data_IF_612294571762
#
_entry.id   IF_612294571762
#
_cell.length_a   1.000
_cell.length_b   1.000
_cell.length_c   1.000
_cell.angle_alpha   90.00
_cell.angle_beta   90.00
_cell.angle_gamma   90.00
#
_symmetry.space_group_name_H-M   'P 1'
#
loop_
_entity.id
_entity.type
_entity.pdbx_description
1 polymer ?
#
# COMPACT_ATOMS: atom_id res chain seq x y z
N UNK A 1 -10.08 -3.60 -14.77
CA UNK A 1 -8.40 -3.24 -14.12
C UNK A 1 -7.75 -4.39 -14.92
N UNK A 2 -6.81 -4.11 -15.16
CA UNK A 2 -5.66 -5.09 -15.66
C UNK A 2 -5.03 -5.81 -15.00
N UNK A 3 -4.65 -7.15 -14.81
CA UNK A 3 -3.94 -7.97 -14.35
C UNK A 3 -2.84 -8.00 -14.83
N UNK A 4 -1.79 -7.49 -14.17
CA UNK A 4 -0.05 -8.02 -14.80
C UNK A 4 0.49 -9.21 -13.78
N UNK A 5 0.85 -10.04 -14.71
CA UNK A 5 1.25 -11.34 -14.27
C UNK A 5 2.86 -11.59 -14.58
N UNK A 6 3.06 -11.03 -15.74
CA UNK A 6 4.28 -11.17 -16.13
C UNK A 6 5.65 -10.24 -15.90
N UNK A 7 6.52 -10.88 -15.88
CA UNK A 7 7.43 -9.55 -16.15
C UNK A 7 7.52 -8.30 -16.97
N UNK A 8 7.81 -7.38 -16.79
CA UNK A 8 7.63 -6.37 -17.41
C UNK A 8 9.13 -5.67 -18.05
N UNK A 9 8.79 -5.24 -19.57
CA UNK A 9 9.95 -4.49 -20.27
C UNK A 9 10.10 -3.20 -20.39
N UNK A 10 8.61 -2.83 -20.27
CA UNK A 10 8.72 -1.28 -20.02
C UNK A 10 7.61 -1.02 -18.52
N UNK A 11 7.40 -0.03 -18.41
CA UNK A 11 5.99 0.34 -17.32
C UNK A 11 4.78 0.88 -17.87
N UNK A 12 3.70 -0.03 -17.22
CA UNK A 12 2.39 0.07 -18.19
C UNK A 12 1.85 1.34 -17.77
N UNK A 13 2.17 2.29 -16.81
CA UNK A 13 1.47 3.47 -17.25
C UNK A 13 2.40 4.44 -17.73
N UNK A 14 4.09 4.06 -18.26
CA UNK A 14 5.41 4.99 -18.98
C UNK A 14 5.99 5.44 -18.12
N UNK A 15 6.71 6.74 -18.22
CA UNK A 15 8.30 7.43 -18.15
C UNK A 15 7.93 8.35 -16.89
N UNK A 16 8.25 8.66 -15.98
CA UNK A 16 8.74 9.21 -14.62
C UNK A 16 7.97 10.67 -15.83
N UNK A 17 7.28 10.99 -14.86
CA UNK A 17 6.55 12.47 -15.35
C UNK A 17 7.65 13.85 -14.10
N UNK A 18 7.90 14.57 -14.57
CA UNK A 18 8.67 15.29 -13.79
C UNK A 18 7.80 16.78 -13.65
N UNK A 19 6.69 16.16 -12.32
CA UNK A 19 5.70 16.88 -11.78
C UNK A 19 6.26 16.72 -10.23
N UNK A 20 6.06 17.53 -9.54
CA UNK A 20 6.19 17.38 -8.00
C UNK A 20 5.03 17.23 -7.66
N UNK A 21 4.91 15.51 -7.08
CA UNK A 21 3.69 15.16 -6.49
C UNK A 21 3.29 15.23 -4.68
N UNK A 22 2.32 15.06 -4.63
CA UNK A 22 2.16 15.12 -2.94
C UNK A 22 1.37 13.88 -2.13
N UNK A 23 1.86 13.32 -1.43
CA UNK A 23 1.43 12.07 -0.57
C UNK A 23 0.48 11.73 0.38
N UNK A 24 -0.22 11.38 0.57
CA UNK A 24 -1.10 10.65 1.87
C UNK A 24 -0.62 9.05 2.13
N UNK A 25 -0.11 8.80 3.30
CA UNK A 25 0.48 7.36 3.73
C UNK A 25 -0.59 7.24 4.94
N UNK A 26 -1.29 6.03 4.84
CA UNK A 26 -1.36 5.13 5.91
C UNK A 26 -0.79 4.05 6.19
N UNK A 27 -0.52 3.76 7.72
CA UNK A 27 0.35 2.29 7.91
C UNK A 27 2.10 2.78 7.86
N UNK A 28 2.46 4.16 7.87
CA UNK A 28 3.60 4.28 7.78
C UNK A 28 4.95 4.33 8.98
N UNK A 29 3.82 3.64 10.04
CA UNK A 29 4.94 2.83 10.71
C UNK A 29 5.11 1.17 10.88
N UNK A 30 4.59 0.65 10.08
CA UNK A 30 4.33 -0.76 9.49
C UNK A 30 6.07 -0.30 8.57
N UNK A 31 6.13 -1.92 8.44
CA UNK A 31 7.30 -2.57 7.20
C UNK A 31 7.52 -2.34 6.46
N UNK A 32 6.38 -2.03 5.46
CA UNK A 32 6.42 -1.69 4.13
C UNK A 32 6.03 0.45 3.58
N UNK A 33 5.10 0.54 4.81
CA UNK A 33 4.60 1.39 4.69
C UNK A 33 6.08 2.53 5.34
N UNK A 34 6.91 2.12 6.32
CA UNK A 34 8.23 2.84 6.47
C UNK A 34 9.11 3.21 5.91
N UNK A 35 9.32 1.88 4.67
CA UNK A 35 10.52 1.89 3.60
C UNK A 35 10.21 3.10 2.55
N UNK A 36 8.48 2.66 2.32
CA UNK A 36 7.94 4.12 1.52
C UNK A 36 8.12 5.55 1.88
N UNK A 37 7.93 5.72 3.30
CA UNK A 37 8.02 7.13 3.85
C UNK A 37 9.42 7.39 3.38
N UNK A 38 10.21 6.75 3.42
CA UNK A 38 11.49 6.95 3.44
C UNK A 38 12.26 7.03 2.11
N UNK A 39 11.81 6.25 1.16
CA UNK A 39 11.97 6.60 0.02
C UNK A 39 11.31 8.04 -0.92
N UNK A 40 10.00 8.31 -0.34
CA UNK A 40 9.24 9.47 -0.53
C UNK A 40 10.15 10.84 -0.29
N UNK A 41 10.87 10.42 0.97
CA UNK A 41 10.84 11.23 1.73
C UNK A 41 12.33 12.16 0.87
N UNK A 42 12.99 10.78 0.50
CA UNK A 42 14.44 11.19 -0.34
C UNK A 42 14.35 11.30 -1.76
N UNK A 43 12.81 11.47 -2.69
CA UNK A 43 12.75 11.67 -3.79
C UNK A 43 12.30 13.29 -4.13
N UNK A 44 13.32 13.27 -5.17
CA UNK A 44 12.98 14.92 -5.85
C UNK A 44 11.66 15.01 -6.67
N UNK A 45 10.92 13.76 -6.86
CA UNK A 45 9.51 13.78 -7.14
C UNK A 45 8.45 13.65 -6.20
N UNK A 46 8.55 13.94 -5.12
CA UNK A 46 7.61 14.41 -4.04
C UNK A 46 8.32 15.54 -3.16
N UNK A 47 7.33 16.57 -2.72
CA UNK A 47 7.12 17.66 -2.23
C UNK A 47 6.64 17.77 -0.71
N UNK A 48 5.46 17.08 -0.33
CA UNK A 48 4.94 16.88 0.50
C UNK A 48 4.49 15.56 0.92
N UNK A 49 4.62 14.73 2.08
CA UNK A 49 3.95 13.86 2.54
C UNK A 49 3.11 13.98 3.92
N UNK A 50 2.20 13.76 3.56
CA UNK A 50 1.02 13.17 4.96
C UNK A 50 1.25 11.93 5.43
N UNK A 51 1.37 11.82 6.58
CA UNK A 51 1.17 10.89 7.50
C UNK A 51 0.31 10.61 8.54
N UNK A 52 -1.22 9.78 8.65
CA UNK A 52 -1.67 9.94 9.61
C UNK A 52 -1.53 8.17 10.43
N UNK A 53 -1.08 8.68 11.66
CA UNK A 53 -1.25 7.61 12.12
C UNK A 53 -1.38 7.33 13.73
N UNK A 54 -1.08 6.22 14.56
CA UNK A 54 -1.12 6.09 16.36
C UNK A 54 0.21 7.07 16.77
N UNK A 55 1.05 7.02 16.68
CA UNK A 55 2.61 6.92 16.82
C UNK A 55 3.17 7.69 16.21
N UNK A 56 4.28 8.77 16.22
CA UNK A 56 4.96 9.19 15.53
C UNK A 56 6.13 8.44 14.55
N UNK A 57 5.91 8.43 13.53
CA UNK A 57 7.67 8.27 12.46
C UNK A 57 8.12 8.72 12.22
N UNK A 58 9.25 8.23 12.02
CA UNK A 58 11.21 8.53 12.30
C UNK A 58 11.49 8.42 13.60
N UNK A 59 10.39 7.90 14.41
CA UNK A 59 11.51 8.11 15.83
C UNK A 59 10.73 9.35 16.66
N UNK A 60 10.29 10.20 15.66
CA UNK A 60 9.94 11.55 16.23
C UNK A 60 10.67 12.40 15.59
N UNK A 61 11.41 11.38 14.84
CA UNK A 61 12.72 12.75 14.09
C UNK A 61 11.57 13.71 13.12
N UNK A 62 12.25 15.48 12.59
CA UNK A 62 11.24 15.95 11.39
C UNK A 62 11.57 16.37 10.35
N UNK A 63 11.13 16.29 9.13
CA UNK A 63 11.47 16.54 7.69
C UNK A 63 10.75 17.44 7.09
N UNK A 64 11.58 18.35 6.35
CA UNK A 64 10.90 19.23 5.41
C UNK A 64 9.75 19.28 4.69
N UNK A 65 9.75 17.79 3.90
CA UNK A 65 9.01 17.22 3.12
C UNK A 65 7.59 16.84 4.04
N UNK A 66 7.99 16.66 5.31
CA UNK A 66 7.03 15.98 6.07
C UNK A 66 5.91 16.85 6.88
N UNK A 67 4.73 16.04 6.52
CA UNK A 67 3.30 16.47 7.77
C UNK A 67 2.95 15.36 8.46
N UNK A 68 3.10 15.49 9.51
CA UNK A 68 2.72 14.27 10.74
C UNK A 68 1.71 13.93 11.23
N UNK A 69 0.52 13.87 11.22
CA UNK A 69 -1.06 13.58 11.31
C UNK A 69 -0.69 12.56 13.20
N UNK A 70 -0.41 12.61 13.89
CA UNK A 70 -0.67 11.74 15.29
C UNK A 70 -2.18 11.77 15.84
N UNK A 71 -2.62 10.97 15.60
CA UNK A 71 -3.97 10.14 16.36
C UNK A 71 -4.12 9.28 17.55
N UNK A 72 -5.05 9.32 18.75
CA UNK A 72 -4.27 8.82 19.61
C UNK A 72 -5.24 7.18 19.30
N UNK A 73 -6.74 6.87 18.48
CA UNK A 73 -7.45 6.30 18.17
C UNK A 73 -7.39 6.44 16.51
N UNK A 74 -7.90 5.62 15.55
CA UNK A 74 -8.74 5.31 14.54
C UNK A 74 -9.61 5.67 14.38
N UNK A 75 -10.75 5.92 15.77
CA UNK A 75 -12.10 6.12 15.80
C UNK A 75 -12.22 7.65 15.56
N UNK A 76 -10.92 8.38 15.67
CA UNK A 76 -11.25 10.26 15.43
C UNK A 76 -10.21 10.46 14.21
N UNK A 77 -10.31 9.45 12.95
CA UNK A 77 -9.82 9.44 11.97
C UNK A 77 -10.79 10.33 11.16
N UNK A 78 -12.13 11.17 11.32
CA UNK A 78 -12.92 11.93 10.49
C UNK A 78 -12.42 13.50 11.07
N UNK A 79 -11.83 13.44 11.97
CA UNK A 79 -11.31 14.69 12.71
C UNK A 79 -10.24 15.28 11.50
N UNK A 80 -9.51 14.13 10.99
CA UNK A 80 -8.29 14.47 10.30
C UNK A 80 -8.95 14.89 8.74
N UNK A 81 -9.72 15.07 8.38
CA UNK A 81 -10.69 15.24 6.77
C UNK A 81 -9.68 16.31 6.40
N UNK A 82 -9.51 17.48 6.83
CA UNK A 82 -8.51 18.56 6.35
C UNK A 82 -7.50 18.56 6.01
N UNK A 83 -7.20 17.75 6.58
CA UNK A 83 -5.28 16.99 6.21
C UNK A 83 -5.56 16.12 5.35
N UNK A 84 -6.43 15.87 4.73
CA UNK A 84 -6.35 14.78 3.16
C UNK A 84 -6.68 15.54 2.09
N UNK A 85 -6.88 16.76 1.96
CA UNK A 85 -6.92 17.73 1.01
C UNK A 85 -5.34 18.21 0.66
N UNK A 86 -5.73 18.07 -1.07
CA UNK A 86 -4.70 18.93 -2.03
C UNK A 86 -3.64 17.29 -1.93
N UNK A 87 -3.68 16.22 -1.98
CA UNK A 87 -2.85 15.35 -2.51
C UNK A 87 -3.11 14.38 -3.79
N UNK A 88 -2.10 14.19 -4.09
CA UNK A 88 -1.96 13.68 -5.97
C UNK A 88 -2.15 12.09 -5.17
N UNK A 89 -1.80 11.47 -4.61
CA UNK A 89 -1.29 10.00 -4.12
C UNK A 89 -1.54 9.31 -2.64
N UNK A 90 -3.16 8.64 -2.52
CA UNK A 90 -3.34 7.55 -1.24
C UNK A 90 -2.43 6.60 -1.70
N UNK A 91 -1.90 6.56 -0.24
CA UNK A 91 -0.78 5.10 -0.41
C UNK A 91 -1.64 4.12 0.89
N UNK A 92 -2.26 2.99 0.64
CA UNK A 92 -2.70 2.32 1.99
C UNK A 92 -1.93 1.27 2.45
N UNK A 93 -0.71 1.51 3.28
CA UNK A 93 -0.07 0.04 3.46
C UNK A 93 -0.64 0.11 4.81
N UNK A 94 -1.63 0.14 4.96
CA UNK A 94 -2.27 -0.87 6.54
C UNK A 94 -1.77 -2.17 6.38
N UNK A 95 -1.45 -2.87 7.25
CA UNK A 95 -1.52 -4.51 7.20
C UNK A 95 -1.15 -5.05 8.78
N UNK A 96 -1.62 -5.73 9.11
CA UNK A 96 -1.51 -6.97 10.28
C UNK A 96 -1.60 -8.29 9.82
N UNK A 97 -1.36 -8.73 10.98
CA UNK A 97 -1.90 -10.69 11.16
C UNK A 97 -2.97 -10.76 11.79
N UNK A 98 -3.41 -11.96 12.16
CA UNK A 98 -4.66 -12.31 13.20
C UNK A 98 -4.11 -12.11 14.30
N UNK A 99 -2.33 -12.62 14.76
CA UNK A 99 -1.55 -12.42 15.74
C UNK A 99 -1.66 -10.81 15.98
N UNK A 100 -1.52 -10.25 15.65
CA UNK A 100 -1.16 -8.76 15.94
C UNK A 100 -2.25 -8.25 15.87
N UNK A 101 -3.44 -8.36 15.59
CA UNK A 101 -4.34 -7.63 15.74
C UNK A 101 -5.19 -8.44 16.62
N UNK A 102 -4.59 -9.36 17.32
CA UNK A 102 -5.40 -9.98 19.08
C UNK A 102 -6.94 -10.84 18.34
N UNK A 103 -7.18 -11.05 17.35
CA UNK A 103 -8.42 -11.74 16.95
C UNK A 103 -8.85 -11.88 15.81
N UNK A 104 -9.75 -12.85 14.87
CA UNK A 104 -10.47 -12.37 13.51
C UNK A 104 -10.66 -11.33 13.43
N UNK A 105 -12.37 -10.98 14.61
CA UNK A 105 -12.52 -10.06 14.28
C UNK A 105 -11.93 -8.36 14.23
N UNK A 106 -10.63 -8.63 14.85
CA UNK A 106 -9.92 -7.10 14.86
C UNK A 106 -9.31 -7.07 13.90
N UNK A 107 -8.46 -8.23 13.45
CA UNK A 107 -7.80 -8.79 11.78
C UNK A 107 -8.66 -8.20 10.30
N UNK A 108 -10.44 -8.19 10.81
CA UNK A 108 -11.11 -7.51 9.70
C UNK A 108 -11.47 -6.49 10.08
N UNK A 109 -11.25 -5.85 11.56
CA UNK A 109 -11.73 -4.26 11.25
C UNK A 109 -10.75 -3.82 11.00
N UNK A 110 -9.32 -4.11 11.14
CA UNK A 110 -8.38 -3.31 10.38
C UNK A 110 -7.81 -3.73 8.79
N UNK A 111 -7.78 -4.91 8.67
CA UNK A 111 -7.36 -4.96 7.07
C UNK A 111 -8.41 -4.53 6.16
N UNK A 112 -9.80 -4.84 6.64
CA UNK A 112 -10.74 -4.07 5.82
C UNK A 112 -11.27 -3.07 5.95
N UNK A 113 -11.63 -3.04 7.71
CA UNK A 113 -12.75 -1.92 8.06
C UNK A 113 -12.28 -0.33 7.83
N UNK A 114 -10.62 -0.23 8.69
CA UNK A 114 -9.83 0.92 8.74
C UNK A 114 -9.83 1.13 6.88
N UNK A 115 -9.25 0.21 6.22
CA UNK A 115 -8.66 0.40 4.86
C UNK A 115 -9.95 1.25 4.01
N UNK A 116 -11.55 0.68 4.26
CA UNK A 116 -12.80 1.64 3.97
C UNK A 116 -12.88 3.33 4.14
N UNK A 117 -12.89 3.54 5.65
CA UNK A 117 -12.88 4.22 6.65
C UNK A 117 -11.48 5.53 5.59
N UNK A 118 -10.35 4.82 5.16
CA UNK A 118 -9.01 5.65 4.46
C UNK A 118 -9.78 5.97 3.41
N UNK A 119 -10.32 4.81 2.83
CA UNK A 119 -10.34 5.02 1.09
C UNK A 119 -11.65 5.84 1.23
N UNK A 120 -12.41 5.79 1.80
CA UNK A 120 -14.13 6.86 2.12
C UNK A 120 -13.28 8.74 2.45
N UNK A 121 -12.61 8.99 2.98
CA UNK A 121 -11.80 9.79 3.51
C UNK A 121 -11.02 10.41 2.00
N UNK A 122 -10.23 9.34 1.64
CA UNK A 122 -9.47 9.85 0.28
C UNK A 122 -10.41 10.43 -1.38
N UNK A 123 -11.56 9.37 -0.41
CA UNK A 123 -11.82 9.94 -2.29
C UNK A 123 -12.77 11.04 -1.78
N UNK A 124 -13.46 11.28 -0.86
CA UNK A 124 -14.08 12.86 -0.45
C UNK A 124 -13.29 13.91 -0.73
N UNK A 125 -11.56 13.42 -0.46
CA UNK A 125 -10.74 14.92 -0.33
C UNK A 125 -10.37 14.62 -2.01
N UNK A 126 -11.10 14.05 -3.39
CA UNK A 126 -10.77 13.96 -4.48
C UNK A 126 -9.13 13.90 -4.43
N UNK A 127 -8.16 12.60 -4.21
CA UNK A 127 -7.32 12.33 -4.08
C UNK A 127 -7.08 11.17 -5.38
N UNK A 128 -6.55 11.56 -6.38
CA UNK A 128 -6.93 11.00 -7.70
C UNK A 128 -6.26 9.36 -7.72
N UNK A 129 -5.29 9.06 -7.02
CA UNK A 129 -4.41 7.75 -7.09
C UNK A 129 -4.40 7.12 -6.19
N UNK A 130 -4.31 5.77 -6.17
CA UNK A 130 -4.69 4.88 -5.00
C UNK A 130 -4.03 3.94 -5.08
N UNK A 131 -3.01 3.48 -4.03
CA UNK A 131 -2.06 2.31 -4.11
C UNK A 131 -2.86 1.22 -3.42
N UNK A 132 -2.80 0.08 -3.13
CA UNK A 132 -2.90 -1.22 -2.36
C UNK A 132 -2.22 -1.71 -2.40
N UNK A 133 -1.71 -2.26 -0.32
CA UNK A 133 -0.86 -3.17 -0.56
C UNK A 133 -2.09 -4.96 -0.08
N UNK A 134 -2.11 -5.75 -1.31
CA UNK A 134 -3.13 -6.93 -1.02
C UNK A 134 -2.01 -8.54 -0.59
N UNK A 135 -2.38 -9.22 -1.27
CA UNK A 135 -1.92 -10.49 -1.11
C UNK A 135 -1.97 -11.60 -2.23
N UNK A 136 -1.33 -12.60 -2.71
CA UNK A 136 -1.56 -13.58 -3.29
C UNK A 136 -2.90 -13.65 -2.74
N UNK A 137 -3.80 -14.49 -4.07
CA UNK A 137 -4.95 -15.31 -3.67
C UNK A 137 -6.21 -14.66 -3.10
N UNK A 138 -5.89 -13.07 -2.57
CA UNK A 138 -7.37 -12.23 -2.64
C UNK A 138 -8.51 -12.35 -3.54
N UNK A 139 -9.46 -12.40 -2.85
CA UNK A 139 -10.68 -12.60 -2.92
C UNK A 139 -11.90 -12.80 -2.17
N UNK A 140 -12.99 -11.77 -2.43
CA UNK A 140 -13.98 -10.78 -1.75
C UNK A 140 -15.08 -11.82 -1.54
N UNK A 141 -15.31 -12.55 -2.65
CA UNK A 141 -16.36 -13.71 -2.88
C UNK A 141 -15.64 -15.20 -2.18
N UNK A 142 -14.86 -14.95 -1.84
CA UNK A 142 -14.30 -16.21 -1.48
C UNK A 142 -14.99 -16.93 0.19
N UNK A 143 -15.78 -18.08 0.33
CA UNK A 143 -16.34 -18.61 1.15
C UNK A 143 -15.55 -18.19 2.63
N UNK A 144 -15.98 -17.73 3.39
CA UNK A 144 -15.09 -17.99 4.47
C UNK A 144 -15.87 -17.87 6.21
N UNK A 145 -15.16 -18.52 7.27
CA UNK A 145 -15.82 -18.57 8.45
C UNK A 145 -14.54 -18.27 9.20
N UNK A 146 -14.74 -17.91 10.53
CA UNK A 146 -13.90 -17.06 11.51
C UNK A 146 -12.93 -17.86 11.87
N UNK A 147 -12.96 -18.84 12.21
CA UNK A 147 -12.03 -19.56 12.90
C UNK A 147 -10.80 -21.01 12.37
N UNK A 148 -11.31 -20.53 10.53
CA UNK A 148 -10.43 -21.28 9.41
C UNK A 148 -9.60 -19.61 8.90
N UNK A 149 -8.54 -19.32 9.55
CA UNK A 149 -7.75 -18.22 9.22
C UNK A 149 -7.42 -18.10 7.74
N UNK A 150 -6.57 -18.94 7.03
CA UNK A 150 -6.53 -18.82 5.20
C UNK A 150 -7.57 -18.24 4.89
N UNK A 151 -8.35 -19.01 4.67
CA UNK A 151 -9.61 -18.65 4.09
C UNK A 151 -10.25 -17.29 4.52
N UNK A 152 -10.47 -16.70 5.95
CA UNK A 152 -11.08 -15.57 6.59
C UNK A 152 -9.91 -14.59 6.00
N UNK A 153 -8.25 -14.68 5.65
CA UNK A 153 -7.49 -13.62 5.18
C UNK A 153 -7.83 -13.49 3.91
N UNK A 154 -7.88 -14.69 2.69
CA UNK A 154 -7.95 -14.74 1.39
C UNK A 154 -9.33 -13.97 1.57
N UNK A 155 -10.40 -13.63 1.66
CA UNK A 155 -11.79 -12.88 1.86
C UNK A 155 -11.62 -11.38 2.47
N UNK A 156 -10.99 -11.48 3.46
CA UNK A 156 -10.71 -9.91 4.41
C UNK A 156 -9.69 -9.04 2.68
N UNK A 157 -8.51 -9.86 2.95
CA UNK A 157 -7.82 -9.01 1.70
C UNK A 157 -8.29 -8.61 0.79
N UNK A 158 -9.19 -9.70 0.05
CA UNK A 158 -10.23 -8.98 -1.11
C UNK A 158 -11.37 -8.36 -0.66
N UNK A 159 -11.80 -8.15 0.05
CA UNK A 159 -12.79 -7.07 0.39
C UNK A 159 -11.78 -5.47 0.93
N UNK A 160 -11.04 -5.84 1.23
CA UNK A 160 -9.59 -4.53 1.03
C UNK A 160 -9.59 -4.03 -0.05
N UNK A 161 -9.57 -4.60 -1.48
CA UNK A 161 -9.46 -4.18 -2.60
C UNK A 161 -10.35 -3.47 -2.97
N UNK A 162 -11.80 -4.37 -3.03
CA UNK A 162 -13.12 -3.59 -3.06
C UNK A 162 -13.12 -1.98 -2.41
N UNK A 163 -12.20 -1.58 -1.19
CA UNK A 163 -12.31 -0.40 -1.00
C UNK A 163 -12.05 0.63 -1.90
N UNK A 164 -11.15 0.34 -2.78
CA UNK A 164 -10.57 0.67 -3.74
C UNK A 164 -11.05 0.61 -5.18
N UNK A 165 -11.50 -0.27 -5.77
CA UNK A 165 -12.57 -1.16 -7.09
C UNK A 165 -14.11 -1.16 -7.25
N UNK A 166 -14.60 -1.09 -6.03
CA UNK A 166 -16.04 -1.05 -6.12
C UNK A 166 -16.73 0.04 -4.87
N UNK A 167 -16.05 0.38 -3.81
CA UNK A 167 -16.72 1.46 -2.77
C UNK A 167 -16.57 2.63 -2.99
N UNK A 168 -15.44 2.63 -3.56
CA UNK A 168 -15.16 4.38 -3.84
C UNK A 168 -14.50 4.48 -5.11
N UNK A 169 -14.78 5.48 -5.90
CA UNK A 169 -13.99 5.86 -6.96
C UNK A 169 -12.28 7.04 -7.19
N UNK A 170 -11.59 5.77 -7.60
CA UNK A 170 -10.65 6.89 -7.95
C UNK A 170 -10.04 6.68 -9.30
N UNK A 171 -9.16 7.60 -9.60
CA UNK A 171 -8.68 8.06 -11.06
C UNK A 171 -8.03 6.70 -11.71
N UNK A 172 -7.49 6.51 -10.86
CA UNK A 172 -5.96 5.35 -10.89
C UNK A 172 -5.79 4.65 -9.25
N UNK A 173 -5.71 3.27 -9.94
CA UNK A 173 -6.07 2.16 -8.77
C UNK A 173 -4.98 1.15 -9.20
N UNK A 174 -3.56 1.32 -8.50
CA UNK A 174 -2.85 -0.01 -8.40
C UNK A 174 -2.78 -0.75 -7.38
N UNK A 175 -3.16 -1.46 -7.02
CA UNK A 175 -3.10 -2.95 -5.92
C UNK A 175 -1.80 -3.87 -6.32
N UNK A 176 -1.60 -4.08 -5.38
CA UNK A 176 -0.42 -5.19 -4.91
C UNK A 176 -0.65 -6.26 -4.75
N UNK A 177 -0.35 -7.29 -5.40
CA UNK A 177 -0.20 -8.50 -4.53
C UNK A 177 0.82 -9.62 -4.64
N UNK A 178 1.40 -9.39 -4.08
CA UNK A 178 3.14 -9.93 -3.37
C UNK A 178 3.12 -11.18 -2.76
N UNK A 179 4.12 -11.89 -3.28
CA UNK A 179 4.11 -13.10 -1.87
C UNK A 179 4.68 -13.03 -0.70
N UNK A 180 5.48 -13.97 -0.13
CA UNK A 180 5.74 -13.77 1.23
C UNK A 180 6.57 -12.21 1.66
N UNK A 181 6.51 -11.29 2.46
CA UNK A 181 7.20 -10.35 2.28
C UNK A 181 7.99 -10.18 3.72
N UNK A 182 9.28 -9.85 3.32
CA UNK A 182 10.67 -10.13 4.07
C UNK A 182 10.85 -8.84 4.49
N UNK A 183 10.58 -8.27 5.85
CA UNK A 183 11.20 -7.49 6.84
C UNK A 183 12.44 -7.04 7.04
N UNK A 184 13.47 -8.22 7.69
CA UNK A 184 14.51 -8.46 7.84
C UNK A 184 15.11 -9.34 6.64
N UNK A 185 16.42 -8.89 6.44
CA UNK A 185 17.39 -9.87 5.21
C UNK A 185 18.11 -10.48 6.12
N UNK A 186 18.31 -11.47 6.71
CA UNK A 186 19.10 -12.50 7.00
C UNK A 186 19.71 -13.15 6.41
N UNK A 187 21.46 -13.12 5.67
CA UNK A 187 21.71 -13.54 4.64
C UNK A 187 22.31 -15.40 5.04
N UNK A 188 22.19 -15.28 6.40
CA UNK A 188 22.75 -16.92 7.09
C UNK A 188 21.57 -17.65 6.74
N UNK A 189 20.08 -17.28 6.90
CA UNK A 189 18.80 -17.84 7.04
C UNK A 189 18.51 -18.86 5.89
N UNK A 190 18.28 -20.20 6.11
CA UNK A 190 17.97 -21.15 5.05
C UNK A 190 17.14 -20.93 4.55
N UNK A 191 15.93 -20.24 5.33
CA UNK A 191 14.80 -19.91 4.85
C UNK A 191 14.74 -18.86 4.02
N UNK A 192 15.48 -17.62 3.68
CA UNK A 192 16.02 -16.85 2.90
C UNK A 192 16.22 -16.98 1.95
N UNK A 193 17.26 -17.98 1.70
CA UNK A 193 18.05 -17.76 0.72
C UNK A 193 16.66 -19.32 -0.32
N UNK A 194 16.31 -19.96 0.24
CA UNK A 194 15.24 -20.71 -0.53
C UNK A 194 14.46 -19.46 -0.73
N UNK A 195 13.47 -18.64 -0.23
CA UNK A 195 12.56 -17.33 -0.76
C UNK A 195 12.96 -16.49 -2.15
N UNK A 196 14.99 -16.67 -1.35
CA UNK A 196 15.10 -15.57 -3.08
C UNK A 196 15.15 -16.25 -4.53
N UNK A 197 16.26 -17.95 -3.81
CA UNK A 197 15.40 -18.58 -4.72
C UNK A 197 14.84 -19.04 -5.82
N UNK A 198 13.47 -18.98 -5.02
CA UNK A 198 12.44 -19.68 -5.68
C UNK A 198 11.56 -17.85 -5.89
N UNK A 199 12.31 -16.73 -6.46
CA UNK A 199 11.35 -15.86 -5.81
C UNK A 199 9.99 -15.40 -5.21
N UNK A 200 9.89 -16.59 -3.96
CA UNK A 200 8.60 -16.48 -3.02
C UNK A 200 8.44 -15.45 -2.19
N UNK A 201 9.23 -14.89 -1.73
CA UNK A 201 9.68 -13.79 -1.31
C UNK A 201 10.35 -12.37 -1.90
N UNK A 202 9.55 -11.70 -1.44
CA UNK A 202 9.47 -9.63 -1.41
C UNK A 202 10.29 -8.77 -0.15
N UNK A 203 11.16 -8.45 -0.27
CA UNK A 203 11.70 -7.19 0.37
C UNK A 203 11.07 -6.43 0.11
N UNK A 204 10.38 -5.75 1.82
CA UNK A 204 9.78 -4.73 1.76
C UNK A 204 10.04 -3.57 1.66
N UNK A 205 11.17 -3.29 1.19
CA UNK A 205 11.86 -2.23 0.65
C UNK A 205 11.52 -2.40 -0.76
N UNK A 206 11.78 -3.42 -1.29
CA UNK A 206 11.42 -3.43 -2.73
C UNK A 206 9.95 -3.42 -3.18
N UNK A 207 8.79 -3.84 -2.08
CA UNK A 207 7.73 -3.23 -2.99
C UNK A 207 7.20 -1.86 -2.28
N UNK A 208 7.98 -1.51 -1.54
CA UNK A 208 7.96 0.10 -1.52
C UNK A 208 8.32 0.92 -2.25
N UNK A 209 9.39 0.40 -3.01
CA UNK A 209 10.53 0.83 -4.19
C UNK A 209 9.05 0.73 -5.60
N UNK A 210 8.56 -0.26 -5.75
CA UNK A 210 7.33 -0.50 -7.01
C UNK A 210 6.19 0.79 -6.61
N UNK A 211 5.42 0.73 -5.07
CA UNK A 211 4.43 1.89 -4.83
C UNK A 211 4.96 3.17 -5.25
N UNK A 212 5.85 3.32 -5.18
CA UNK A 212 6.59 4.29 -5.29
C UNK A 212 6.70 4.76 -6.83
N UNK A 213 8.06 4.11 -7.66
CA UNK A 213 7.80 4.03 -9.26
C UNK A 213 6.64 3.92 -9.84
N UNK A 214 5.60 3.56 -9.38
CA UNK A 214 4.20 3.25 -10.06
C UNK A 214 3.19 4.71 -10.12
N UNK A 215 3.15 5.18 -8.55
CA UNK A 215 2.88 6.65 -8.57
C UNK A 215 2.85 7.35 -9.13
N UNK A 216 4.83 7.86 -9.54
CA UNK A 216 5.65 8.99 -10.17
C UNK A 216 5.34 8.51 -11.59
N UNK A 217 4.75 7.97 -12.33
CA UNK A 217 4.28 7.96 -13.71
C UNK A 217 2.98 7.90 -14.00
N UNK A 218 2.39 8.27 -12.91
CA UNK A 218 0.94 8.61 -13.79
C UNK A 218 0.50 10.18 -13.92
N UNK A 219 0.32 9.90 -15.55
CA UNK A 219 -0.24 11.36 -15.92
C UNK A 219 -1.16 11.69 -15.61
N UNK A 220 -1.69 13.34 -15.52
CA UNK A 220 -3.14 13.94 -15.45
C UNK A 220 -4.08 13.26 -16.47
N UNK A 221 -3.84 12.49 -17.56
CA UNK A 221 -4.91 12.27 -18.66
C UNK A 221 -5.19 10.94 -18.71
N UNK A 222 -4.09 10.37 -17.74
CA UNK A 222 -3.81 8.57 -18.07
C UNK A 222 -5.15 8.16 -16.44
N UNK A 223 -6.13 7.37 -17.01
CA UNK A 223 -7.24 6.71 -15.85
C UNK A 223 -7.12 5.42 -16.36
N UNK A 224 -5.94 4.06 -15.35
CA UNK A 224 -5.41 3.27 -15.61
C UNK A 224 -5.87 2.42 -14.68
N UNK A 225 -5.81 1.42 -14.39
CA UNK A 225 -6.18 0.93 -12.94
C UNK A 225 -5.64 -0.91 -13.25
N UNK A 226 -4.41 -1.18 -12.40
CA UNK A 226 -3.72 -2.22 -12.30
C UNK A 226 -3.54 -3.46 -11.20
N UNK A 227 -3.38 -4.62 -11.21
CA UNK A 227 -3.23 -5.36 -10.48
C UNK A 227 -2.15 -5.82 -10.60
N UNK A 228 -1.00 -5.79 -9.25
CA UNK A 228 0.44 -6.69 -10.13
C UNK A 228 -0.05 -7.44 -9.10
N UNK A 229 0.27 -8.72 -9.77
CA UNK A 229 0.43 -10.18 -9.34
C UNK A 229 1.35 -10.80 -9.54
N UNK A 230 2.54 -11.10 -8.11
CA UNK A 230 3.50 -12.18 -7.93
C UNK A 230 4.80 -10.99 -8.01
N UNK A 231 5.78 -11.81 -7.32
CA UNK A 231 7.29 -10.93 -7.16
C UNK A 231 7.96 -10.48 -8.06
N UNK A 232 7.67 -11.22 -9.21
CA UNK A 232 8.36 -10.93 -10.24
C UNK A 232 7.61 -9.83 -11.11
N UNK A 233 6.53 -9.90 -11.47
CA UNK A 233 6.23 -8.83 -11.41
C UNK A 233 6.09 -7.41 -10.95
N UNK A 234 6.14 -7.35 -9.92
CA UNK A 234 6.38 -6.24 -8.99
C UNK A 234 7.87 -6.20 -8.80
N UNK A 235 8.91 -6.67 -8.80
CA UNK A 235 10.02 -6.54 -9.18
C UNK A 235 10.35 -5.82 -10.24
N UNK A 236 9.96 -6.29 -11.52
CA UNK A 236 10.15 -5.38 -12.88
C UNK A 236 9.71 -3.55 -13.38
N UNK A 237 8.72 -4.15 -12.09
CA UNK A 237 8.14 -2.49 -12.57
C UNK A 237 8.80 -1.62 -11.79
N UNK A 238 10.05 -1.77 -11.18
CA UNK A 238 10.87 -0.95 -10.40
C UNK A 238 12.24 -0.33 -11.34
N UNK A 239 12.77 -1.56 -12.73
CA UNK A 239 13.42 -1.19 -13.02
C UNK A 239 13.06 -0.82 -14.70
N UNK A 240 11.95 -0.64 -15.20
CA UNK A 240 11.27 0.05 -16.22
C UNK A 240 10.43 1.49 -15.94
#
# INVERSE_FOLDING_TARGET
MDIIKKELFAHPRGDIISHKKRALVIGATGATGAQLLSLLLESNNWDKITTITRKPVLNGENHKKLNQIVIDSFDNLNQTAESWLGHDSFFNCIGTTRKIAGGAKQFVDIEFGLSLKCAELASKANIPNASLISAGGANANAWAVDWIHPLLYTKTIGMKEETLTKHFGFDNVSIFRPGMLIRKYNEHSRMQKFFDSTNLGLPVKTLAAALKRDAEVISENSIKSFIYLGNKCIKSSILT
#
